data_IF_809283129160
#
_entry.id   IF_809283129160
#
_cell.length_a   1.000
_cell.length_b   1.000
_cell.length_c   1.000
_cell.angle_alpha   90.00
_cell.angle_beta   90.00
_cell.angle_gamma   90.00
#
_symmetry.space_group_name_H-M   'P 1'
#
loop_
_entity.id
_entity.type
_entity.pdbx_description
1 polymer ?
#
# COMPACT_ATOMS: atom_id res chain seq x y z
N UNK A 1 32.82 -17.32 39.57
CA UNK A 1 32.91 -16.55 39.84
C UNK A 1 32.69 -15.67 38.35
N UNK A 2 31.65 -14.50 38.32
CA UNK A 2 31.82 -13.35 37.00
C UNK A 2 32.45 -13.03 35.92
N UNK A 3 31.76 -13.13 35.05
CA UNK A 3 32.43 -12.78 33.36
C UNK A 3 30.78 -11.89 32.42
N UNK A 4 30.93 -10.91 32.47
CA UNK A 4 30.06 -10.49 31.70
C UNK A 4 30.03 -10.13 29.64
N UNK A 5 28.85 -10.22 29.35
CA UNK A 5 28.26 -9.30 27.64
C UNK A 5 29.30 -9.74 26.77
N UNK A 6 28.84 -9.72 25.59
CA UNK A 6 27.92 -8.61 24.78
C UNK A 6 28.45 -9.58 23.40
N UNK A 7 26.64 -9.83 22.09
CA UNK A 7 25.84 -8.73 21.89
C UNK A 7 26.80 -8.17 20.88
N UNK A 8 26.97 -8.45 18.91
CA UNK A 8 27.59 -8.09 18.38
C UNK A 8 26.73 -8.12 17.20
N UNK A 9 26.11 -6.88 16.22
CA UNK A 9 25.36 -6.73 15.54
C UNK A 9 26.98 -6.99 14.56
N UNK A 10 26.55 -7.48 13.26
CA UNK A 10 27.59 -7.39 11.57
C UNK A 10 26.52 -6.60 11.45
N UNK A 11 27.48 -5.58 10.73
CA UNK A 11 26.96 -4.69 9.59
C UNK A 11 27.44 -5.47 8.25
N UNK A 12 26.87 -5.01 7.29
CA UNK A 12 26.93 -6.00 5.90
C UNK A 12 27.49 -4.68 5.23
N UNK A 13 28.60 -4.06 4.56
CA UNK A 13 29.32 -3.74 3.63
C UNK A 13 28.92 -3.23 2.32
N UNK A 14 29.03 -1.72 2.01
CA UNK A 14 28.68 -1.31 0.39
C UNK A 14 30.15 -1.66 -0.37
N UNK A 15 30.20 -1.32 -1.23
CA UNK A 15 31.53 -0.65 -2.28
C UNK A 15 32.32 -2.08 -3.12
N UNK A 16 32.27 -1.95 -4.53
CA UNK A 16 32.77 -0.85 -5.37
C UNK A 16 32.39 -1.67 -6.55
N UNK A 17 31.59 -0.64 -7.54
CA UNK A 17 32.70 -0.39 -9.17
C UNK A 17 32.76 -1.70 -10.05
N UNK A 18 31.37 -1.31 -10.98
CA UNK A 18 31.84 -1.31 -12.72
C UNK A 18 31.12 0.16 -13.34
N UNK A 19 32.28 0.48 -14.40
CA UNK A 19 32.10 1.66 -15.10
C UNK A 19 30.88 1.93 -16.22
N UNK A 20 29.87 2.58 -15.79
CA UNK A 20 28.72 2.40 -16.59
C UNK A 20 27.38 2.98 -16.21
N UNK A 21 27.70 4.07 -15.13
CA UNK A 21 26.56 4.41 -15.05
C UNK A 21 26.01 5.79 -15.62
N UNK A 22 25.67 5.57 -16.65
CA UNK A 22 25.01 6.53 -17.61
C UNK A 22 24.27 7.44 -16.50
N UNK A 23 24.49 8.97 -16.50
CA UNK A 23 23.31 9.84 -16.00
C UNK A 23 22.18 9.70 -17.05
N UNK A 24 21.58 8.81 -16.51
CA UNK A 24 19.98 8.50 -17.11
C UNK A 24 19.07 10.15 -16.48
N UNK A 25 20.01 10.93 -17.41
CA UNK A 25 18.84 12.26 -17.41
C UNK A 25 17.61 11.38 -17.78
N UNK A 26 16.67 12.39 -16.48
CA UNK A 26 15.12 11.59 -16.92
C UNK A 26 14.24 12.24 -15.71
N UNK A 27 14.27 13.51 -15.73
CA UNK A 27 13.02 13.96 -14.32
C UNK A 27 11.85 13.71 -14.84
N UNK A 28 11.71 12.97 -16.35
CA UNK A 28 10.32 12.97 -16.45
C UNK A 28 9.77 11.57 -16.75
N UNK A 29 10.36 10.01 -16.73
CA UNK A 29 10.35 9.20 -17.13
C UNK A 29 9.66 7.87 -16.17
N UNK A 30 10.20 8.12 -14.61
CA UNK A 30 10.33 6.91 -13.90
C UNK A 30 9.21 6.46 -13.26
N UNK A 31 7.91 7.41 -13.74
CA UNK A 31 6.73 7.09 -13.23
C UNK A 31 5.98 6.05 -14.65
N UNK A 32 6.83 5.82 -15.32
CA UNK A 32 6.52 4.45 -16.16
C UNK A 32 6.84 3.24 -15.86
N UNK A 33 7.51 3.17 -15.02
CA UNK A 33 8.33 2.04 -14.03
C UNK A 33 7.07 1.24 -13.18
N UNK A 34 5.70 2.05 -13.24
CA UNK A 34 4.63 1.46 -12.53
C UNK A 34 4.08 0.29 -13.16
N UNK A 35 4.19 -0.84 -12.50
CA UNK A 35 3.23 -1.54 -12.70
C UNK A 35 1.54 -1.61 -13.71
N UNK A 36 1.65 -1.88 -14.80
CA UNK A 36 0.38 -1.87 -15.91
C UNK A 36 -0.92 -2.57 -14.18
N UNK A 37 -2.18 -1.84 -14.29
CA UNK A 37 -3.24 -2.49 -13.28
C UNK A 37 -3.79 -3.13 -14.33
N UNK A 38 -4.26 -4.29 -13.97
CA UNK A 38 -5.16 -5.35 -14.47
C UNK A 38 -6.19 -5.11 -14.81
N UNK A 39 -6.97 -3.67 -15.11
CA UNK A 39 -8.13 -3.46 -15.92
C UNK A 39 -8.73 -4.07 -17.10
N UNK A 40 -10.00 -4.45 -17.31
CA UNK A 40 -10.20 -4.76 -18.69
C UNK A 40 -11.04 -3.54 -19.49
N UNK A 41 -9.75 -3.89 -20.66
CA UNK A 41 -10.36 -2.28 -21.75
C UNK A 41 -9.39 -1.52 -21.15
N UNK A 42 -10.06 -0.38 -21.79
CA UNK A 42 -9.79 0.76 -21.23
C UNK A 42 -10.65 1.95 -20.59
N UNK A 43 -9.91 2.71 -19.94
CA UNK A 43 -10.59 3.95 -19.00
C UNK A 43 -11.16 4.83 -19.81
N UNK A 44 -12.48 4.93 -19.38
CA UNK A 44 -13.44 5.71 -19.88
C UNK A 44 -13.31 7.11 -19.53
N UNK A 45 -13.53 7.74 -19.54
CA UNK A 45 -13.41 9.04 -18.71
C UNK A 45 -14.75 9.04 -18.25
N UNK A 46 -15.23 9.35 -17.30
CA UNK A 46 -16.55 10.32 -16.44
C UNK A 46 -16.85 11.17 -16.68
N UNK A 47 -17.93 11.47 -17.23
CA UNK A 47 -19.11 12.93 -17.29
C UNK A 47 -19.65 13.26 -15.91
N UNK A 48 -19.72 12.30 -14.92
CA UNK A 48 -20.57 12.47 -13.70
C UNK A 48 -19.80 11.96 -12.76
N UNK A 49 -20.36 12.49 -11.45
CA UNK A 49 -19.89 11.73 -10.29
C UNK A 49 -20.11 10.43 -9.90
N UNK A 50 -18.94 9.85 -9.59
CA UNK A 50 -18.58 8.57 -8.62
C UNK A 50 -19.14 8.35 -7.46
N UNK A 51 -20.21 7.66 -6.52
CA UNK A 51 -20.21 6.92 -5.26
C UNK A 51 -19.65 6.40 -5.48
N UNK A 52 -18.68 5.97 -4.08
CA UNK A 52 -17.90 5.12 -4.00
C UNK A 52 -18.33 4.71 -2.67
N UNK A 53 -18.26 3.34 -2.75
CA UNK A 53 -17.97 3.07 -1.06
C UNK A 53 -19.92 2.17 -0.85
N UNK A 54 -19.50 1.47 0.84
CA UNK A 54 -20.97 0.40 1.13
C UNK A 54 -20.52 0.06 2.45
N UNK A 55 -20.93 -0.39 2.86
CA UNK A 55 -21.05 -1.33 3.98
C UNK A 55 -20.19 -3.09 3.76
N UNK A 56 -20.34 -3.31 2.22
CA UNK A 56 -19.89 -4.36 1.90
C UNK A 56 -18.34 -4.62 1.89
N UNK A 57 -17.75 -5.82 1.53
CA UNK A 57 -16.34 -6.03 1.48
C UNK A 57 -15.99 -6.33 -0.09
N UNK A 58 -16.78 -7.10 -0.40
CA UNK A 58 -16.89 -7.36 -1.68
C UNK A 58 -16.64 -8.85 -2.02
N UNK A 59 -16.62 -9.40 -3.74
CA UNK A 59 -16.32 -11.27 -3.37
C UNK A 59 -14.66 -11.28 -3.15
N UNK A 60 -13.96 -10.60 -2.58
CA UNK A 60 -12.73 -10.60 -2.50
C UNK A 60 -12.06 -11.80 -1.68
N UNK A 61 -11.41 -12.78 -1.62
CA UNK A 61 -10.79 -13.94 -1.00
C UNK A 61 -9.35 -13.57 -0.25
N UNK A 62 -8.75 -12.62 -0.81
CA UNK A 62 -6.98 -12.44 -0.50
C UNK A 62 -7.16 -10.77 -0.55
N UNK A 63 -6.45 -10.27 0.31
CA UNK A 63 -5.51 -8.95 0.14
C UNK A 63 -4.14 -9.30 0.01
N UNK A 64 -3.49 -8.91 -1.13
CA UNK A 64 -2.01 -8.85 -1.39
C UNK A 64 -1.31 -7.93 -1.82
N UNK A 65 -0.11 -8.11 -1.08
CA UNK A 65 0.98 -6.98 -1.70
C UNK A 65 2.24 -7.74 -2.45
N UNK A 66 2.99 -7.55 -3.30
CA UNK A 66 4.00 -7.59 -4.10
C UNK A 66 4.95 -6.79 -4.25
N UNK A 67 5.78 -6.89 -3.33
CA UNK A 67 7.22 -5.29 -3.18
C UNK A 67 8.18 -6.34 -3.93
N UNK A 68 8.96 -5.14 -4.57
CA UNK A 68 10.38 -5.35 -4.88
C UNK A 68 11.16 -5.40 -3.99
N UNK A 69 11.59 -5.72 -3.21
CA UNK A 69 12.94 -5.16 -2.30
C UNK A 69 14.29 -5.32 -2.46
N UNK A 70 14.83 -6.20 -3.35
CA UNK A 70 15.94 -6.15 -4.09
C UNK A 70 16.32 -5.99 -5.71
N UNK A 71 16.97 -5.31 -6.11
CA UNK A 71 17.10 -5.02 -7.86
C UNK A 71 17.65 -6.38 -8.31
N UNK A 72 16.54 -6.95 -9.20
CA UNK A 72 17.33 -8.45 -10.03
C UNK A 72 16.45 -9.73 -9.28
N UNK A 73 16.04 -9.89 -8.37
CA UNK A 73 14.85 -10.53 -7.27
C UNK A 73 13.67 -10.40 -7.70
N UNK A 74 13.09 -11.34 -8.26
CA UNK A 74 11.59 -11.31 -8.18
C UNK A 74 10.53 -10.68 -6.96
N UNK A 75 9.65 -10.10 -7.70
CA UNK A 75 9.11 -9.39 -5.91
C UNK A 75 8.73 -10.22 -4.93
N UNK A 76 8.83 -9.93 -3.79
CA UNK A 76 7.75 -11.09 -2.45
C UNK A 76 6.77 -10.42 -2.60
N UNK A 77 6.06 -11.30 -2.35
CA UNK A 77 4.68 -11.28 -2.54
C UNK A 77 4.14 -11.85 -0.57
N UNK A 78 3.15 -11.53 -0.31
CA UNK A 78 2.35 -11.40 1.25
C UNK A 78 1.02 -10.98 0.69
N UNK A 79 0.48 -11.95 1.39
CA UNK A 79 -1.30 -12.12 1.64
C UNK A 79 -1.83 -12.50 2.90
N UNK A 80 -3.04 -11.26 2.98
CA UNK A 80 -4.36 -12.13 3.71
C UNK A 80 -4.98 -12.71 3.33
N UNK A 81 -5.26 -14.12 4.02
CA UNK A 81 -7.30 -14.97 3.14
C UNK A 81 -7.74 -14.10 3.90
N UNK A 82 -8.95 -13.99 3.44
CA UNK A 82 -10.32 -13.85 3.83
C UNK A 82 -10.95 -15.23 4.25
N UNK A 83 -10.61 -15.33 5.67
CA UNK A 83 -11.23 -17.06 6.40
C UNK A 83 -12.84 -16.61 6.61
N UNK A 84 -13.31 -15.67 7.06
CA UNK A 84 -14.46 -15.16 7.07
C UNK A 84 -15.01 -13.94 6.55
N UNK A 85 -16.41 -13.11 5.64
CA UNK A 85 -16.79 -11.74 5.86
C UNK A 85 -17.94 -12.15 6.58
N UNK A 86 -18.37 -11.30 7.71
CA UNK A 86 -20.04 -11.70 8.05
C UNK A 86 -20.29 -9.89 8.67
N UNK A 87 -21.41 -9.78 8.45
CA UNK A 87 -22.79 -8.70 8.70
C UNK A 87 -21.98 -8.53 10.72
N UNK A 88 -21.66 -7.15 11.21
CA UNK A 88 -21.98 -7.01 12.37
C UNK A 88 -22.03 -5.63 12.58
N UNK A 89 -23.68 -5.26 12.97
CA UNK A 89 -24.42 -4.51 13.18
C UNK A 89 -24.58 -3.97 11.76
N UNK A 90 -23.73 -2.40 11.15
CA UNK A 90 -24.08 -1.97 10.11
C UNK A 90 -22.97 -2.19 9.74
N UNK A 91 -21.81 -3.05 9.57
CA UNK A 91 -20.62 -2.85 9.76
C UNK A 91 -20.67 -4.22 8.89
N UNK A 92 -19.10 -4.47 8.26
CA UNK A 92 -18.90 -5.90 8.07
C UNK A 92 -17.08 -6.32 8.60
N UNK A 93 -17.57 -7.23 9.78
CA UNK A 93 -16.52 -7.95 9.93
C UNK A 93 -15.62 -9.10 9.07
N UNK A 94 -14.51 -8.80 8.99
CA UNK A 94 -13.43 -10.12 8.33
C UNK A 94 -12.91 -10.53 9.35
N UNK A 95 -12.36 -11.90 9.05
CA UNK A 95 -11.64 -12.74 9.83
C UNK A 95 -10.42 -12.69 8.77
N UNK A 96 -9.43 -12.40 8.92
CA UNK A 96 -8.00 -12.40 8.15
C UNK A 96 -7.05 -13.64 8.98
N UNK A 97 -6.33 -14.05 7.64
CA UNK A 97 -5.40 -15.27 8.30
C UNK A 97 -4.51 -15.03 7.02
N UNK A 98 -2.97 -14.80 7.69
CA UNK A 98 -2.07 -14.73 7.23
C UNK A 98 -1.50 -16.46 6.98
N UNK A 99 -0.97 -17.24 5.69
CA UNK A 99 -1.09 -18.59 5.68
C UNK A 99 0.31 -18.84 6.20
N UNK A 100 1.28 -17.93 6.03
CA UNK A 100 3.25 -18.38 6.41
C UNK A 100 3.06 -18.28 8.16
N UNK A 101 2.56 -17.19 8.27
CA UNK A 101 2.80 -17.19 9.78
C UNK A 101 2.04 -17.94 10.67
N UNK A 102 0.49 -17.99 10.32
CA UNK A 102 -0.37 -18.84 11.17
C UNK A 102 -1.05 -17.07 11.54
N UNK A 103 -0.59 -15.99 11.39
CA UNK A 103 -1.45 -15.15 12.14
C UNK A 103 -3.15 -14.57 11.79
N UNK A 104 -3.78 -14.25 12.70
CA UNK A 104 -5.32 -14.37 12.21
C UNK A 104 -5.91 -13.30 13.07
N UNK A 105 -6.38 -12.42 12.49
CA UNK A 105 -6.98 -10.86 12.63
C UNK A 105 -8.02 -10.69 12.33
N UNK A 106 -9.02 -9.83 13.37
CA UNK A 106 -10.16 -9.80 13.22
C UNK A 106 -10.41 -8.23 12.92
N UNK A 107 -10.67 -7.84 12.17
CA UNK A 107 -11.23 -6.68 11.09
C UNK A 107 -12.48 -5.89 11.32
N UNK A 108 -12.67 -5.02 12.04
CA UNK A 108 -14.23 -4.05 11.63
C UNK A 108 -14.22 -3.35 10.41
N UNK A 109 -15.12 -3.54 9.32
CA UNK A 109 -14.94 -2.12 8.60
C UNK A 109 -16.55 -1.89 8.92
N UNK A 110 -16.61 -0.10 8.79
CA UNK A 110 -18.28 0.98 9.11
C UNK A 110 -18.86 0.52 7.72
N UNK A 111 -20.31 1.23 8.11
CA UNK A 111 -20.83 1.55 6.79
C UNK A 111 -20.20 2.84 5.83
N UNK A 112 -19.33 3.16 6.59
CA UNK A 112 -18.65 4.98 6.41
C UNK A 112 -16.91 4.31 5.53
N UNK A 113 -17.24 3.19 5.54
CA UNK A 113 -15.92 2.32 5.16
C UNK A 113 -14.24 2.62 5.76
N UNK A 114 -15.18 2.68 6.90
CA UNK A 114 -13.65 2.91 7.92
C UNK A 114 -13.26 1.70 8.56
N UNK A 115 -11.79 1.80 8.53
CA UNK A 115 -11.76 0.91 9.82
C UNK A 115 -11.25 1.12 11.44
N UNK A 116 -12.52 0.56 11.69
CA UNK A 116 -13.29 0.55 13.06
C UNK A 116 -12.03 -0.41 14.19
N UNK A 117 -12.03 -1.30 14.13
CA UNK A 117 -11.04 -2.18 14.35
C UNK A 117 -10.08 -2.85 13.87
N UNK A 118 -9.01 -3.22 14.25
CA UNK A 118 -7.89 -4.18 13.59
C UNK A 118 -6.92 -4.95 14.51
N UNK A 119 -6.67 -6.09 15.23
CA UNK A 119 -6.67 -6.71 16.23
C UNK A 119 -6.01 -8.17 15.79
N UNK A 120 -5.12 -8.58 16.37
CA UNK A 120 -4.66 -9.94 16.33
C UNK A 120 -5.51 -10.87 17.07
N UNK A 121 -5.95 -11.95 17.01
CA UNK A 121 -7.10 -12.91 17.18
C UNK A 121 -6.73 -14.33 17.22
N UNK A 122 -7.23 -15.31 18.33
CA UNK A 122 -6.86 -17.00 18.00
C UNK A 122 -7.88 -17.29 17.32
N UNK A 123 -7.86 -18.69 17.46
CA UNK A 123 -8.58 -19.20 16.85
C UNK A 123 -10.18 -19.07 17.48
N UNK A 124 -10.28 -19.50 18.58
CA UNK A 124 -11.14 -19.08 19.62
C UNK A 124 -11.90 -17.19 19.61
N UNK A 125 -11.27 -16.57 19.06
CA UNK A 125 -11.46 -15.23 19.24
C UNK A 125 -11.10 -14.32 20.17
N UNK A 126 -10.74 -15.34 20.94
CA UNK A 126 -9.59 -14.39 22.31
C UNK A 126 -8.14 -13.34 22.25
N UNK A 127 -7.63 -12.67 22.79
CA UNK A 127 -6.31 -11.61 22.59
C UNK A 127 -5.52 -13.05 22.67
N UNK A 128 -4.47 -13.02 21.81
CA UNK A 128 -3.28 -13.91 21.76
C UNK A 128 -2.52 -12.98 22.85
N UNK A 129 -0.99 -13.77 24.15
CA UNK A 129 -0.43 -12.85 24.45
C UNK A 129 0.37 -12.41 24.03
N UNK A 130 0.98 -11.42 24.29
CA UNK A 130 1.55 -10.23 23.74
C UNK A 130 3.11 -10.75 22.85
N UNK A 131 3.39 -10.33 22.30
CA UNK A 131 4.44 -10.61 20.93
C UNK A 131 4.76 -9.60 20.26
N UNK A 132 5.53 -9.12 20.22
CA UNK A 132 6.22 -7.79 19.40
C UNK A 132 6.39 -7.85 18.18
N UNK A 133 6.71 -9.39 17.63
CA UNK A 133 6.87 -9.48 16.17
C UNK A 133 5.39 -9.80 15.52
N UNK A 134 4.55 -10.54 16.14
CA UNK A 134 3.30 -10.08 15.82
C UNK A 134 2.28 -8.80 16.02
N UNK A 135 2.71 -8.08 17.07
CA UNK A 135 2.37 -6.53 17.09
C UNK A 135 2.80 -5.67 16.35
N UNK A 136 4.09 -5.86 15.61
CA UNK A 136 4.19 -4.96 14.37
C UNK A 136 3.85 -5.27 13.09
N UNK A 137 3.33 -6.61 13.00
CA UNK A 137 3.22 -7.19 11.91
C UNK A 137 1.35 -6.97 11.68
N UNK A 138 0.80 -7.02 12.60
CA UNK A 138 -0.34 -6.59 12.74
C UNK A 138 -0.71 -4.91 12.31
N UNK A 139 0.13 -4.34 13.11
CA UNK A 139 0.17 -2.33 12.98
C UNK A 139 0.55 -2.78 10.79
N UNK A 140 1.56 -3.36 10.98
CA UNK A 140 1.87 -3.37 9.05
C UNK A 140 0.91 -3.29 8.42
N UNK A 141 -0.06 -4.41 8.50
CA UNK A 141 -0.98 -5.02 7.79
C UNK A 141 -2.50 -4.29 7.84
N UNK A 142 -2.35 -2.89 9.11
CA UNK A 142 -3.41 -2.13 9.65
C UNK A 142 -3.57 -1.22 8.65
N UNK A 143 -2.36 -0.72 8.56
CA UNK A 143 -2.17 0.16 7.86
C UNK A 143 -2.03 -0.13 6.03
N UNK A 144 -1.69 -1.24 5.69
CA UNK A 144 -2.16 -1.86 4.50
C UNK A 144 -3.43 -1.94 4.53
N UNK A 145 -4.44 -2.07 5.38
CA UNK A 145 -5.50 -2.43 5.56
C UNK A 145 -6.77 -0.86 5.00
N UNK A 146 -5.80 0.17 5.90
CA UNK A 146 -6.77 1.50 6.05
C UNK A 146 -6.27 1.97 4.33
N UNK A 147 -5.17 2.06 4.19
CA UNK A 147 -4.77 2.02 2.50
C UNK A 147 -5.88 1.76 1.79
N UNK A 148 -6.43 0.56 1.71
CA UNK A 148 -6.97 0.47 0.71
C UNK A 148 -8.49 0.41 0.76
N UNK A 149 -8.86 0.67 2.20
CA UNK A 149 -10.46 0.88 2.51
C UNK A 149 -10.48 2.32 2.36
N UNK A 150 -10.95 3.13 1.31
CA UNK A 150 -11.71 4.19 1.10
C UNK A 150 -12.45 4.82 1.82
N UNK A 151 -12.74 5.84 2.46
CA UNK A 151 -14.30 6.46 2.92
C UNK A 151 -15.17 6.34 1.96
N UNK A 152 -16.61 6.28 2.46
CA UNK A 152 -17.82 6.60 1.52
C UNK A 152 -17.56 8.23 1.06
N UNK A 153 -17.94 7.90 -0.13
CA UNK A 153 -17.80 9.43 -0.58
C UNK A 153 -18.43 9.49 -2.14
N UNK A 154 -18.56 10.73 -2.55
CA UNK A 154 -18.59 10.93 -3.91
C UNK A 154 -17.83 11.99 -4.92
N UNK A 155 -16.85 10.78 -5.61
CA UNK A 155 -15.86 11.47 -6.19
C UNK A 155 -16.35 12.21 -7.72
N UNK A 156 -15.74 13.49 -8.23
CA UNK A 156 -16.48 14.46 -9.14
C UNK A 156 -15.43 14.00 -10.21
N UNK A 157 -15.72 14.18 -11.57
CA UNK A 157 -15.17 13.89 -12.77
C UNK A 157 -13.77 14.20 -13.09
N UNK A 158 -13.05 15.48 -11.88
CA UNK A 158 -11.82 16.48 -12.37
C UNK A 158 -11.88 16.44 -11.08
N UNK A 159 -12.33 16.40 -9.71
CA UNK A 159 -11.74 16.59 -8.41
C UNK A 159 -10.69 15.73 -8.13
N UNK A 160 -10.06 16.37 -7.00
CA UNK A 160 -9.15 15.47 -6.24
C UNK A 160 -10.19 14.81 -5.21
N UNK A 161 -9.36 13.70 -4.44
CA UNK A 161 -9.67 12.92 -3.20
C UNK A 161 -8.22 12.71 -2.51
N UNK A 162 -8.06 12.54 -1.13
CA UNK A 162 -7.11 11.85 -0.47
C UNK A 162 -7.53 10.40 -0.32
N UNK A 163 -5.97 9.66 -0.09
CA UNK A 163 -6.12 8.49 0.38
C UNK A 163 -5.03 8.33 1.36
N UNK A 164 -5.47 7.62 2.83
CA UNK A 164 -4.18 7.36 3.62
C UNK A 164 -3.06 6.97 3.36
N UNK A 165 -2.17 7.50 3.99
CA UNK A 165 -0.44 6.63 3.76
C UNK A 165 -0.27 7.12 4.97
N UNK A 166 0.13 5.70 5.79
CA UNK A 166 0.87 6.12 7.32
C UNK A 166 2.15 7.47 7.10
N UNK A 167 1.54 7.81 8.36
CA UNK A 167 2.66 9.10 8.59
C UNK A 167 2.89 10.05 7.60
N UNK A 168 1.63 10.07 6.79
CA UNK A 168 1.14 11.11 6.24
C UNK A 168 -0.15 12.08 6.76
N UNK A 169 0.01 12.83 7.17
CA UNK A 169 -0.99 13.88 7.72
C UNK A 169 -1.97 14.10 6.27
N UNK A 170 -1.73 14.57 5.09
CA UNK A 170 -2.52 14.79 4.01
C UNK A 170 -2.66 13.43 2.92
N UNK A 171 -2.09 12.51 2.87
CA UNK A 171 -1.95 11.17 2.68
C UNK A 171 -1.73 11.14 1.28
N UNK A 172 -2.01 10.80 0.11
CA UNK A 172 -1.51 10.56 -1.20
C UNK A 172 -3.31 11.40 -1.86
N UNK A 173 -2.61 12.70 -3.01
CA UNK A 173 -3.48 13.41 -3.70
C UNK A 173 -3.95 12.39 -4.98
N UNK A 174 -5.35 12.22 -5.42
CA UNK A 174 -5.63 11.78 -6.11
C UNK A 174 -6.45 12.17 -7.30
N UNK A 175 -6.65 12.06 -8.59
CA UNK A 175 -7.44 12.69 -9.93
C UNK A 175 -7.72 11.34 -10.24
N UNK A 176 -8.80 11.31 -10.69
CA UNK A 176 -9.77 10.06 -10.95
C UNK A 176 -9.69 10.88 -12.85
N UNK A 177 -9.07 9.38 -13.47
CA UNK A 177 -9.24 8.85 -15.00
C UNK A 177 -10.44 8.95 -15.43
N UNK A 178 -11.14 8.20 -14.87
CA UNK A 178 -12.19 7.47 -15.31
C UNK A 178 -12.87 6.37 -14.64
N UNK A 179 -13.42 5.68 -15.48
CA UNK A 179 -14.50 4.42 -14.86
C UNK A 179 -14.05 3.26 -15.88
N UNK A 180 -13.37 2.07 -15.07
CA UNK A 180 -13.36 0.96 -15.77
C UNK A 180 -13.92 -0.54 -15.82
N UNK A 181 -14.16 -1.30 -15.88
CA UNK A 181 -13.98 -2.96 -15.11
C UNK A 181 -12.72 -3.64 -14.56
N UNK A 182 -13.28 -4.38 -13.40
CA UNK A 182 -11.66 -5.36 -13.22
C UNK A 182 -12.65 -6.32 -12.19
N UNK A 183 -12.43 -7.84 -12.75
CA UNK A 183 -13.25 -8.88 -12.71
C UNK A 183 -14.35 -8.83 -12.74
N UNK A 184 -15.37 -8.09 -13.71
CA UNK A 184 -16.72 -7.50 -14.05
C UNK A 184 -17.07 -6.66 -12.97
N UNK A 185 -16.89 -6.14 -12.70
CA UNK A 185 -16.84 -5.11 -11.45
C UNK A 185 -16.78 -3.54 -11.45
N UNK A 186 -17.11 -2.70 -11.74
CA UNK A 186 -17.10 -1.24 -11.98
C UNK A 186 -15.93 -0.67 -10.62
N UNK A 187 -14.69 -0.31 -11.72
CA UNK A 187 -13.79 0.72 -10.67
C UNK A 187 -13.90 1.57 -11.50
N UNK A 188 -13.57 2.33 -10.21
CA UNK A 188 -12.94 4.30 -10.39
C UNK A 188 -11.19 4.15 -10.67
N UNK A 189 -11.01 4.35 -10.99
CA UNK A 189 -9.82 4.43 -12.00
C UNK A 189 -9.21 5.77 -11.26
N UNK A 190 -7.90 6.00 -10.74
CA UNK A 190 -7.36 7.31 -10.38
C UNK A 190 -5.82 7.16 -10.18
N UNK A 191 -5.29 8.59 -10.79
CA UNK A 191 -3.60 8.54 -10.51
C UNK A 191 -3.56 9.36 -9.28
N UNK A 192 -2.44 8.94 -8.22
CA UNK A 192 -2.05 9.49 -7.03
C UNK A 192 -0.86 9.80 -6.86
N UNK A 193 -0.48 10.81 -6.38
CA UNK A 193 0.96 11.30 -6.26
C UNK A 193 1.15 11.93 -5.05
N UNK A 194 2.25 11.51 -4.45
CA UNK A 194 2.45 12.37 -2.92
C UNK A 194 4.30 12.99 -3.54
N UNK A 195 4.95 14.05 -2.81
CA UNK A 195 5.84 14.63 -2.75
C UNK A 195 6.43 14.64 -1.41
N UNK A 196 7.44 14.32 -0.80
CA UNK A 196 7.68 14.08 0.86
C UNK A 196 9.12 14.69 0.67
N UNK A 197 9.75 15.80 1.59
CA UNK A 197 11.03 15.65 1.92
C UNK A 197 11.81 15.56 3.16
N UNK A 198 12.85 15.27 4.28
CA UNK A 198 13.01 14.43 5.10
C UNK A 198 14.52 14.74 5.13
N UNK A 199 14.83 14.29 6.41
CA UNK A 199 16.39 13.82 6.72
C UNK A 199 16.66 12.31 7.03
N UNK A 200 17.33 11.85 6.33
CA UNK A 200 17.64 10.16 6.29
C UNK A 200 19.00 9.96 6.93
N UNK A 201 19.28 10.04 8.47
CA UNK A 201 20.30 10.31 8.86
C UNK A 201 21.36 11.50 8.72
N UNK A 202 21.94 11.53 7.81
CA UNK A 202 22.87 12.78 7.72
C UNK A 202 22.41 13.85 6.70
N UNK A 203 21.63 12.78 5.78
CA UNK A 203 21.44 13.47 4.47
C UNK A 203 19.83 13.78 4.56
N UNK A 204 19.71 15.07 3.49
CA UNK A 204 18.23 15.14 2.89
C UNK A 204 18.20 13.98 2.11
N UNK A 205 16.71 14.13 2.23
CA UNK A 205 16.35 12.56 1.17
C UNK A 205 15.00 13.12 0.60
N UNK A 206 14.23 13.46 -0.58
CA UNK A 206 13.39 13.35 -1.45
C UNK A 206 12.77 12.27 -1.75
N UNK A 207 11.37 12.16 -1.33
CA UNK A 207 10.48 10.59 -1.85
C UNK A 207 9.18 11.40 -2.58
N UNK A 208 9.27 10.89 -4.26
CA UNK A 208 8.15 10.64 -4.47
C UNK A 208 7.54 9.32 -4.61
N UNK A 209 6.23 9.29 -4.77
CA UNK A 209 5.38 8.25 -5.04
C UNK A 209 3.92 8.64 -6.59
N UNK A 210 4.37 7.84 -7.31
CA UNK A 210 3.06 8.07 -8.50
C UNK A 210 2.55 6.21 -8.34
N UNK A 211 1.26 6.65 -8.14
CA UNK A 211 0.39 5.45 -7.69
C UNK A 211 -1.00 5.68 -8.89
N UNK A 212 -0.68 4.51 -9.30
CA UNK A 212 -2.45 4.37 -10.54
C UNK A 212 -3.02 3.15 -10.00
N UNK A 213 -4.60 3.50 -9.17
CA UNK A 213 -5.27 2.74 -8.38
C UNK A 213 -6.56 2.45 -9.32
N UNK A 214 -7.08 1.38 -8.87
CA UNK A 214 -9.09 0.80 -9.00
C UNK A 214 -9.31 0.79 -7.51
N UNK A 215 -10.60 1.46 -7.85
CA UNK A 215 -11.52 1.00 -7.10
C UNK A 215 -12.36 0.61 -6.97
N UNK A 216 -12.48 -0.23 -6.39
CA UNK A 216 -14.45 -0.95 -6.49
C UNK A 216 -15.44 -0.10 -5.80
N UNK A 217 -16.34 0.62 -7.24
CA UNK A 217 -17.21 1.09 -7.00
C UNK A 217 -18.29 1.20 -5.83
N UNK A 218 -18.67 -0.41 -5.96
CA UNK A 218 -19.70 -0.25 -4.67
C UNK A 218 -19.25 -0.74 -2.89
N UNK A 219 -18.09 -1.16 -3.13
CA UNK A 219 -17.65 -0.99 -1.46
C UNK A 219 -16.30 -0.35 -1.05
N UNK A 220 -15.59 0.53 -2.15
CA UNK A 220 -14.65 1.68 -1.93
C UNK A 220 -13.77 1.37 -1.87
N UNK A 221 -13.17 -0.27 -1.98
CA UNK A 221 -11.81 -0.73 -1.72
C UNK A 221 -11.06 -0.74 -3.49
N UNK A 222 -9.75 -0.62 -3.00
CA UNK A 222 -8.82 -0.55 -3.85
C UNK A 222 -8.67 -2.02 -4.04
N UNK A 223 -8.56 -1.88 -4.99
CA UNK A 223 -8.74 -3.44 -5.27
C UNK A 223 -7.63 -4.02 -6.66
N UNK A 224 -6.81 -2.85 -7.07
CA UNK A 224 -5.40 -2.88 -7.42
C UNK A 224 -5.21 -1.79 -7.28
N UNK A 225 -3.69 -1.66 -6.94
CA UNK A 225 -2.93 -0.73 -6.53
C UNK A 225 -1.36 -1.19 -7.54
N UNK A 226 -1.13 0.02 -8.54
CA UNK A 226 0.04 -0.50 -8.71
C UNK A 226 1.11 1.36 -8.86
N UNK A 227 1.73 1.34 -7.57
CA UNK A 227 2.70 2.26 -7.72
C UNK A 227 4.68 2.19 -7.90
N UNK A 228 5.01 3.33 -8.09
CA UNK A 228 6.38 3.22 -8.32
C UNK A 228 6.80 4.44 -7.23
N UNK A 229 7.85 4.27 -6.67
CA UNK A 229 8.59 4.84 -5.60
C UNK A 229 10.19 5.96 -5.76
N UNK A 230 10.35 7.09 -6.15
CA UNK A 230 11.32 7.45 -6.35
C UNK A 230 11.98 8.24 -4.99
N UNK A 231 13.31 7.57 -4.58
CA UNK A 231 13.87 8.00 -3.49
C UNK A 231 15.16 8.70 -3.80
N UNK A 232 15.56 9.75 -3.69
CA UNK A 232 16.46 10.57 -3.98
C UNK A 232 17.41 11.00 -2.76
N UNK A 233 18.69 11.09 -2.67
CA UNK A 233 19.44 11.13 -1.42
C UNK A 233 20.79 12.59 -1.82
N UNK A 234 20.48 13.68 -0.98
CA UNK A 234 21.37 14.49 -1.10
C UNK A 234 22.50 14.69 -0.43
N UNK A 235 23.85 15.02 -0.63
CA UNK A 235 24.91 15.23 0.46
C UNK A 235 24.65 16.88 1.05
N UNK A 236 25.74 17.10 1.77
CA UNK A 236 25.71 18.54 2.14
C UNK A 236 25.71 19.71 0.85
N UNK A 237 26.22 19.24 0.22
CA UNK A 237 26.60 19.92 -1.55
C UNK A 237 25.72 20.55 -2.19
N UNK A 238 24.40 19.88 -1.51
CA UNK A 238 23.19 19.51 -2.35
C UNK A 238 23.11 18.54 -3.85
N UNK A 239 24.41 17.80 -3.62
CA UNK A 239 24.58 17.35 -5.23
C UNK A 239 23.43 15.76 -4.96
N UNK A 240 22.66 15.09 -5.53
CA UNK A 240 21.99 13.88 -5.27
C UNK A 240 23.14 12.80 -5.52
N UNK A 241 22.89 12.01 -4.41
CA UNK A 241 24.26 10.97 -4.45
C UNK A 241 23.67 9.42 -4.73
N UNK A 242 22.40 9.31 -4.76
CA UNK A 242 21.55 7.94 -5.21
C UNK A 242 20.10 8.34 -5.38
N UNK A 243 19.78 7.23 -6.77
CA UNK A 243 17.89 7.16 -6.81
C UNK A 243 17.78 5.97 -6.57
N UNK A 244 16.70 5.51 -6.27
CA UNK A 244 16.18 4.22 -6.28
C UNK A 244 14.65 3.85 -6.37
N UNK A 245 14.33 3.60 -7.60
CA UNK A 245 12.86 3.36 -8.18
C UNK A 245 12.45 1.76 -7.55
N UNK A 246 11.24 1.74 -6.92
CA UNK A 246 10.43 0.77 -6.38
C UNK A 246 9.54 0.50 -6.87
N UNK A 247 8.61 -0.61 -7.81
CA UNK A 247 7.72 -0.70 -8.20
C UNK A 247 7.11 -1.71 -7.25
N UNK A 248 5.99 -1.30 -7.13
CA UNK A 248 5.14 -2.28 -6.11
C UNK A 248 3.78 -2.18 -6.57
N UNK A 249 2.91 -3.12 -6.21
CA UNK A 249 1.31 -3.85 -6.30
C UNK A 249 1.08 -4.47 -4.88
N UNK A 250 -0.49 -3.62 -4.63
CA UNK A 250 -1.12 -4.78 -4.18
C UNK A 250 -2.77 -4.60 -4.84
N UNK A 251 -3.30 -5.71 -4.19
CA UNK A 251 -4.25 -6.44 -5.26
C UNK A 251 -5.33 -6.65 -4.06
N UNK A 252 -6.50 -7.01 -4.07
CA UNK A 252 -7.27 -7.48 -3.64
C UNK A 252 -8.20 -8.70 -4.90
N UNK A 253 -8.30 -10.18 -4.50
CA UNK A 253 -8.23 -11.28 -5.35
C UNK A 253 -9.37 -12.03 -5.02
#
# INVERSE_FOLDING_TARGET
MSGRRAGGAAVALLALLGPGARAQGGGAEWRSAAPALPIEGQVRPSGAPVAIGGSAWGPWRNLCREQVTQPGRPPQRDCLAVGEARPEGAGMRLTLVQPRSGLRVSALRTVDGVVAEFRAVRSDGSAPPPDAGRDGLVAYWRAQFAAVSLPRRTVAPRGTFAIPIEGSPRGMDCEPEGTAQLAQRPVLVARCGVALAGRLRESETRVAIFARIAVDVPTGMVVAQSYVTRIETFNAAGRSNGVVVTPTRVTLE
#
